data_IF_509604849931
#
_entry.id   IF_509604849931
#
_cell.length_a   1.000
_cell.length_b   1.000
_cell.length_c   1.000
_cell.angle_alpha   90.00
_cell.angle_beta   90.00
_cell.angle_gamma   90.00
#
_symmetry.space_group_name_H-M   'P 1'
#
loop_
_entity.id
_entity.type
_entity.pdbx_description
1 polymer ?
#
# COMPACT_ATOMS: atom_id res chain seq x y z
N UNK A 1 6.06 -20.77 3.77
CA UNK A 1 6.88 -21.24 3.52
C UNK A 1 7.37 -22.51 4.11
N UNK A 2 7.80 -23.26 2.78
CA UNK A 2 8.14 -24.81 2.48
C UNK A 2 8.29 -25.09 1.06
N UNK A 3 8.62 -24.51 0.02
CA UNK A 3 8.79 -24.31 -1.15
C UNK A 3 10.13 -24.54 -1.79
N UNK A 4 10.99 -24.67 -1.13
CA UNK A 4 12.37 -24.34 -1.08
C UNK A 4 13.42 -25.05 -0.49
N UNK A 5 13.16 -26.68 -0.65
CA UNK A 5 13.96 -27.42 -0.33
C UNK A 5 14.34 -28.84 -1.21
N UNK A 6 13.68 -29.03 -2.04
CA UNK A 6 13.35 -30.63 -2.90
C UNK A 6 14.44 -30.08 -4.31
N UNK A 7 14.77 -29.08 -4.56
CA UNK A 7 15.54 -28.44 -5.68
C UNK A 7 17.16 -28.66 -5.39
N UNK A 8 17.60 -29.47 -4.05
CA UNK A 8 19.31 -29.87 -3.87
C UNK A 8 19.30 -31.40 -4.31
N UNK A 9 18.10 -32.10 -4.25
CA UNK A 9 18.17 -33.41 -4.50
C UNK A 9 18.54 -34.56 -6.03
N UNK A 10 18.32 -33.75 -6.90
CA UNK A 10 18.51 -34.10 -8.50
C UNK A 10 19.79 -33.60 -9.33
N UNK A 11 21.25 -34.59 -8.48
CA UNK A 11 22.77 -34.28 -9.03
C UNK A 11 23.03 -35.88 -9.55
N UNK A 12 22.46 -36.63 -8.60
CA UNK A 12 22.94 -37.88 -8.66
C UNK A 12 21.59 -39.01 -9.55
N UNK A 13 20.99 -39.32 -10.02
CA UNK A 13 19.49 -39.90 -10.47
C UNK A 13 19.57 -40.83 -11.47
N UNK A 14 20.31 -41.91 -10.91
CA UNK A 14 20.48 -42.70 -12.06
C UNK A 14 19.08 -43.39 -13.16
N UNK A 15 19.53 -43.32 -14.30
CA UNK A 15 18.20 -43.69 -14.92
C UNK A 15 17.41 -44.83 -14.89
N UNK A 16 18.00 -45.69 -14.04
CA UNK A 16 17.14 -46.77 -13.67
C UNK A 16 16.53 -46.66 -12.53
N UNK A 17 16.90 -45.55 -11.58
CA UNK A 17 15.82 -45.37 -10.47
C UNK A 17 14.53 -44.60 -11.05
N UNK A 18 14.68 -43.78 -11.97
CA UNK A 18 13.83 -43.00 -12.77
C UNK A 18 12.85 -44.05 -13.30
N UNK A 19 13.22 -45.22 -14.19
CA UNK A 19 12.19 -45.83 -14.75
C UNK A 19 11.33 -46.87 -13.50
N UNK A 20 11.75 -47.43 -12.53
CA UNK A 20 11.25 -47.93 -11.44
C UNK A 20 10.38 -47.08 -11.08
N UNK A 21 11.08 -45.81 -10.26
CA UNK A 21 9.50 -44.88 -9.61
C UNK A 21 8.78 -44.87 -10.92
N UNK A 22 8.97 -44.61 -11.58
CA UNK A 22 7.72 -44.48 -12.89
C UNK A 22 6.88 -45.94 -12.56
N UNK A 23 7.52 -47.17 -12.53
CA UNK A 23 6.94 -48.35 -12.60
C UNK A 23 5.64 -48.39 -10.87
N UNK A 24 6.14 -47.76 -10.31
CA UNK A 24 5.43 -48.10 -8.73
C UNK A 24 4.40 -46.58 -9.01
N UNK A 25 4.09 -45.76 -10.05
CA UNK A 25 3.58 -44.70 -10.26
C UNK A 25 2.25 -45.26 -11.53
N UNK A 26 2.64 -46.15 -12.20
CA UNK A 26 1.25 -47.32 -13.03
C UNK A 26 0.60 -48.19 -11.90
N UNK A 27 1.00 -48.27 -11.25
CA UNK A 27 0.71 -49.93 -10.31
C UNK A 27 -0.46 -49.39 -9.41
N UNK A 28 -0.67 -47.63 -8.67
CA UNK A 28 -1.21 -47.38 -7.93
C UNK A 28 -2.49 -47.10 -7.68
N UNK A 29 -3.59 -48.18 -8.18
CA UNK A 29 -4.72 -48.01 -8.23
C UNK A 29 -5.28 -48.22 -6.56
N UNK A 30 -4.74 -47.29 -5.79
CA UNK A 30 -6.19 -47.40 -4.69
C UNK A 30 -6.87 -48.03 -4.55
N UNK A 31 -7.13 -49.56 -4.26
CA UNK A 31 -8.01 -50.17 -4.07
C UNK A 31 -8.68 -49.51 -2.77
N UNK A 32 -9.75 -50.03 -2.71
CA UNK A 32 -11.18 -49.31 -1.78
C UNK A 32 -10.53 -50.18 -0.72
N UNK A 33 -10.30 -48.83 -0.05
CA UNK A 33 -9.93 -48.94 1.87
C UNK A 33 -10.81 -47.60 2.02
N UNK A 34 -11.66 -48.30 3.29
CA UNK A 34 -12.47 -47.33 3.89
C UNK A 34 -11.57 -45.97 4.47
N UNK A 35 -12.00 -44.97 3.17
CA UNK A 35 -11.30 -43.52 3.77
C UNK A 35 -12.37 -43.14 4.78
N UNK A 36 -11.59 -43.19 6.04
CA UNK A 36 -12.33 -42.55 7.41
C UNK A 36 -12.21 -40.85 7.02
N UNK A 37 -13.13 -40.07 7.67
CA UNK A 37 -12.99 -39.21 7.21
C UNK A 37 -12.74 -38.32 9.06
N UNK A 38 -12.11 -39.22 10.15
CA UNK A 38 -12.60 -38.31 11.01
C UNK A 38 -10.91 -37.60 11.56
N UNK A 39 -9.96 -37.27 10.74
CA UNK A 39 -8.81 -36.41 10.73
C UNK A 39 -9.26 -35.18 10.33
N UNK A 40 -10.17 -35.28 9.24
CA UNK A 40 -11.25 -34.10 8.62
C UNK A 40 -11.90 -32.99 9.77
N UNK A 41 -12.73 -34.52 10.32
CA UNK A 41 -13.79 -33.64 11.55
C UNK A 41 -12.39 -33.16 12.44
N UNK A 42 -11.73 -33.47 12.90
CA UNK A 42 -10.67 -32.60 13.56
C UNK A 42 -10.37 -31.39 13.24
N UNK A 43 -9.72 -31.33 12.33
CA UNK A 43 -8.73 -30.32 11.21
C UNK A 43 -10.42 -28.57 11.20
N UNK A 44 -11.49 -29.26 11.25
CA UNK A 44 -12.60 -28.77 10.55
C UNK A 44 -13.41 -27.83 12.33
N UNK A 45 -13.37 -29.02 13.64
CA UNK A 45 -13.86 -28.95 14.65
C UNK A 45 -13.01 -27.55 15.47
N UNK A 46 -11.74 -27.61 15.04
CA UNK A 46 -10.67 -26.66 15.04
C UNK A 46 -11.00 -24.97 14.14
N UNK A 47 -11.85 -25.73 13.13
CA UNK A 47 -12.20 -23.55 13.07
C UNK A 47 -13.67 -23.44 13.65
N UNK A 48 -14.01 -24.51 14.36
CA UNK A 48 -15.31 -24.18 15.16
C UNK A 48 -16.96 -24.98 13.68
N UNK A 49 -16.16 -25.50 12.92
CA UNK A 49 -17.46 -26.49 12.30
C UNK A 49 -17.51 -27.99 13.02
N UNK A 50 -18.46 -28.02 13.88
CA UNK A 50 -18.62 -29.35 14.49
C UNK A 50 -19.54 -30.38 13.81
N UNK A 51 -20.17 -29.88 12.92
CA UNK A 51 -21.68 -31.09 13.00
C UNK A 51 -21.71 -31.52 11.06
N UNK A 52 -21.06 -30.91 10.46
CA UNK A 52 -20.96 -30.93 8.67
C UNK A 52 -20.58 -32.49 8.55
N UNK A 53 -19.48 -33.02 9.27
CA UNK A 53 -18.33 -34.11 8.93
C UNK A 53 -18.99 -35.40 8.84
N UNK A 54 -19.35 -36.08 7.60
CA UNK A 54 -19.63 -37.65 7.45
C UNK A 54 -18.20 -38.37 8.33
N UNK A 55 -18.59 -39.63 8.87
CA UNK A 55 -17.87 -40.66 9.41
C UNK A 55 -17.61 -41.28 8.51
N UNK A 56 -17.71 -41.40 6.90
CA UNK A 56 -16.76 -42.29 5.95
C UNK A 56 -17.20 -40.81 4.95
N UNK A 57 -15.99 -41.30 4.38
CA UNK A 57 -15.89 -40.30 2.55
C UNK A 57 -17.44 -41.24 1.66
N UNK A 58 -18.29 -39.97 1.39
CA UNK A 58 -19.30 -40.15 0.03
C UNK A 58 -19.02 -39.93 -0.95
N UNK A 59 -19.52 -40.04 -1.76
CA UNK A 59 -20.01 -39.60 -3.35
C UNK A 59 -20.19 -38.30 -3.24
N UNK A 60 -18.84 -37.18 -3.97
CA UNK A 60 -18.63 -35.74 -4.12
C UNK A 60 -19.93 -35.07 -5.35
N UNK A 61 -20.59 -35.51 -5.76
CA UNK A 61 -21.27 -35.51 -7.08
C UNK A 61 -22.06 -33.50 -6.83
N UNK A 62 -22.74 -33.81 -5.70
CA UNK A 62 -23.53 -32.57 -4.64
C UNK A 62 -22.74 -31.39 -4.43
N UNK A 63 -21.37 -31.34 -4.86
CA UNK A 63 -20.51 -30.41 -4.57
C UNK A 63 -20.28 -29.01 -6.03
N UNK A 64 -20.11 -28.08 -6.19
CA UNK A 64 -19.74 -27.01 -6.67
C UNK A 64 -18.52 -26.60 -7.04
N UNK A 65 -17.79 -26.41 -5.58
CA UNK A 65 -16.37 -25.90 -5.86
C UNK A 65 -15.16 -26.87 -5.62
N UNK A 66 -15.39 -27.94 -4.78
CA UNK A 66 -14.79 -28.90 -4.73
C UNK A 66 -14.48 -29.92 -6.01
N UNK A 67 -13.81 -30.99 -5.92
CA UNK A 67 -13.38 -32.02 -7.01
C UNK A 67 -14.51 -33.01 -6.59
N UNK A 68 -15.54 -33.41 -7.55
CA UNK A 68 -16.57 -34.44 -7.72
C UNK A 68 -16.47 -35.67 -7.57
N UNK A 69 -15.25 -35.93 -6.36
CA UNK A 69 -14.72 -37.61 -6.18
C UNK A 69 -15.27 -37.91 -4.78
N UNK A 70 -14.67 -38.96 -4.12
CA UNK A 70 -14.90 -39.16 -2.90
C UNK A 70 -14.53 -38.16 -2.23
N UNK A 71 -15.05 -38.46 -1.40
CA UNK A 71 -15.04 -36.48 -0.42
C UNK A 71 -15.33 -36.82 0.86
N UNK A 72 -14.89 -36.23 2.19
CA UNK A 72 -15.53 -36.02 3.49
C UNK A 72 -16.25 -34.91 3.74
N UNK A 73 -16.53 -34.13 2.17
CA UNK A 73 -17.44 -32.97 2.55
C UNK A 73 -18.78 -32.73 2.12
N UNK A 74 -19.90 -32.73 2.59
CA UNK A 74 -21.33 -32.20 2.15
C UNK A 74 -21.47 -30.83 1.18
N UNK A 75 -22.45 -30.92 1.07
CA UNK A 75 -22.90 -29.63 0.56
C UNK A 75 -23.34 -28.17 1.51
N UNK A 76 -23.64 -28.24 2.26
CA UNK A 76 -23.48 -27.57 3.68
C UNK A 76 -22.44 -27.26 3.77
N UNK A 77 -21.62 -28.03 4.52
CA UNK A 77 -19.95 -27.97 4.86
C UNK A 77 -18.97 -26.80 3.78
N UNK A 78 -19.39 -27.58 2.46
CA UNK A 78 -18.80 -26.61 1.48
C UNK A 78 -19.20 -25.23 1.43
N UNK A 79 -20.29 -24.88 1.31
CA UNK A 79 -21.07 -23.57 1.86
C UNK A 79 -20.24 -22.65 2.33
N UNK A 80 -20.26 -23.21 4.37
CA UNK A 80 -19.79 -22.68 4.79
C UNK A 80 -18.47 -22.43 5.09
N UNK A 81 -17.69 -23.64 4.55
CA UNK A 81 -15.96 -23.19 4.14
C UNK A 81 -16.33 -22.14 3.40
N UNK A 82 -16.65 -22.49 2.25
CA UNK A 82 -16.53 -20.86 1.29
C UNK A 82 -16.77 -19.33 1.65
N UNK A 83 -18.14 -19.58 2.82
CA UNK A 83 -18.40 -18.30 3.33
C UNK A 83 -16.88 -17.84 4.34
N UNK A 84 -15.99 -19.00 4.57
CA UNK A 84 -15.73 -18.47 6.03
C UNK A 84 -13.83 -17.86 5.48
N UNK A 85 -14.15 -18.73 3.97
CA UNK A 85 -12.73 -18.65 3.72
C UNK A 85 -12.80 -17.27 2.75
N UNK A 86 -13.89 -16.42 2.51
CA UNK A 86 -14.68 -15.23 1.81
C UNK A 86 -14.16 -14.22 3.25
N UNK A 87 -14.53 -14.28 4.23
CA UNK A 87 -14.29 -13.98 5.00
C UNK A 87 -13.17 -13.63 5.47
N UNK A 88 -12.62 -14.48 5.59
CA UNK A 88 -10.97 -14.46 6.07
C UNK A 88 -9.91 -14.11 4.95
N UNK A 89 -10.51 -13.94 3.58
CA UNK A 89 -9.94 -13.55 2.63
C UNK A 89 -10.21 -11.87 2.64
N UNK A 90 -10.94 -11.43 2.84
CA UNK A 90 -11.27 -10.41 2.83
C UNK A 90 -11.00 -8.98 4.11
N UNK A 91 -10.64 -9.95 5.37
CA UNK A 91 -10.57 -9.48 6.67
C UNK A 91 -8.72 -9.42 6.32
N UNK A 92 -7.83 -10.59 6.05
CA UNK A 92 -6.35 -10.54 5.72
C UNK A 92 -6.29 -9.24 4.67
N UNK A 93 -7.22 -9.03 3.47
CA UNK A 93 -6.98 -7.95 2.67
C UNK A 93 -7.22 -6.64 3.03
N UNK A 94 -8.23 -6.25 3.82
CA UNK A 94 -8.49 -5.03 4.65
C UNK A 94 -7.48 -4.70 5.48
N UNK A 95 -6.87 -5.37 6.39
CA UNK A 95 -5.93 -5.35 7.16
C UNK A 95 -4.50 -5.32 6.51
N UNK A 96 -4.33 -5.54 5.02
CA UNK A 96 -2.74 -5.67 3.98
C UNK A 96 -3.21 -3.80 3.88
N UNK A 97 -4.28 -3.45 3.00
CA UNK A 97 -4.70 -2.55 2.45
C UNK A 97 -4.81 -1.40 3.32
N UNK A 98 -5.26 -1.28 4.61
CA UNK A 98 -5.33 -0.35 5.65
C UNK A 98 -3.63 -0.03 6.12
N UNK A 99 -2.58 -1.51 6.45
CA UNK A 99 -1.37 -0.81 7.17
C UNK A 99 -0.46 0.01 5.72
N UNK A 100 -1.16 -0.28 4.36
CA UNK A 100 -0.66 0.39 3.98
C UNK A 100 -1.12 1.70 3.48
N UNK A 101 -2.05 2.06 3.55
CA UNK A 101 -2.84 3.09 3.74
C UNK A 101 -2.58 4.05 4.84
N UNK A 102 -2.06 3.58 5.92
CA UNK A 102 -1.45 4.18 7.18
C UNK A 102 -0.13 4.77 6.85
N UNK A 103 0.36 3.57 6.19
CA UNK A 103 2.22 4.38 6.10
C UNK A 103 2.20 5.43 5.20
N UNK A 104 0.87 4.86 3.94
CA UNK A 104 0.78 6.27 2.99
C UNK A 104 0.18 7.79 3.91
N UNK A 105 -0.76 8.03 4.64
CA UNK A 105 -0.94 8.76 5.48
C UNK A 105 -0.15 9.34 6.10
N UNK A 106 0.74 8.56 7.06
CA UNK A 106 1.86 9.16 8.27
C UNK A 106 3.01 9.60 7.07
N UNK A 107 3.34 9.19 6.32
CA UNK A 107 4.59 9.62 4.97
C UNK A 107 3.65 11.00 4.66
N UNK A 108 2.53 10.94 4.31
CA UNK A 108 2.28 12.24 3.65
C UNK A 108 2.26 13.21 4.34
N UNK A 109 1.49 12.84 5.60
CA UNK A 109 1.43 13.68 6.84
C UNK A 109 2.91 14.51 7.37
N UNK A 110 3.46 13.98 7.36
CA UNK A 110 5.53 14.32 7.52
C UNK A 110 5.89 15.42 6.53
N UNK A 111 5.59 14.86 5.45
CA UNK A 111 5.63 15.14 4.48
C UNK A 111 5.06 16.97 4.25
N UNK A 112 4.12 16.89 4.26
CA UNK A 112 3.09 18.44 4.56
C UNK A 112 3.91 19.22 5.46
N UNK A 113 4.14 18.75 6.87
CA UNK A 113 4.26 19.65 7.82
C UNK A 113 5.88 19.98 7.21
N UNK A 114 6.73 18.96 7.03
CA UNK A 114 8.47 19.56 6.09
C UNK A 114 7.96 20.19 5.65
N UNK A 115 7.40 20.56 4.51
CA UNK A 115 7.08 21.94 3.64
C UNK A 115 6.36 22.64 3.75
N UNK A 116 5.45 22.66 4.93
CA UNK A 116 4.79 23.85 5.30
C UNK A 116 6.32 24.74 6.48
N UNK A 117 6.62 23.89 7.47
CA UNK A 117 7.99 24.36 8.01
C UNK A 117 8.70 25.11 7.48
N UNK A 118 9.11 24.92 6.22
CA UNK A 118 10.77 25.18 5.32
C UNK A 118 10.16 26.26 4.63
N UNK A 119 9.05 26.60 4.61
CA UNK A 119 8.10 27.50 3.60
C UNK A 119 8.28 29.13 4.75
N UNK A 120 7.86 28.55 5.73
CA UNK A 120 7.38 29.35 6.94
C UNK A 120 9.04 30.23 7.35
N UNK A 121 9.75 29.19 7.62
CA UNK A 121 11.19 29.24 8.19
C UNK A 121 11.87 30.01 7.26
N UNK A 122 11.95 29.72 5.80
CA UNK A 122 12.32 30.47 4.50
C UNK A 122 11.94 32.25 4.68
N UNK A 123 10.39 31.85 4.75
CA UNK A 123 10.16 33.21 5.06
C UNK A 123 10.41 34.90 6.06
N UNK A 124 10.65 33.29 7.40
CA UNK A 124 11.18 34.34 8.44
C UNK A 124 12.63 34.73 8.45
N UNK A 125 13.20 33.95 7.75
CA UNK A 125 15.04 33.98 7.66
C UNK A 125 14.94 34.78 6.80
N UNK A 126 14.61 34.64 5.91
CA UNK A 126 15.03 35.58 4.37
C UNK A 126 14.38 36.99 5.06
N UNK A 127 13.50 37.70 6.10
CA UNK A 127 12.72 38.66 6.45
C UNK A 127 13.88 39.34 7.03
N UNK A 128 14.32 38.30 8.13
CA UNK A 128 15.67 38.83 8.93
C UNK A 128 17.01 39.05 8.46
N UNK A 129 16.82 38.61 7.49
CA UNK A 129 18.16 38.45 6.63
C UNK A 129 18.24 39.82 5.72
N UNK A 130 17.13 40.31 5.58
CA UNK A 130 16.75 41.41 4.47
C UNK A 130 16.36 42.70 5.50
N UNK A 131 16.08 42.65 6.85
CA UNK A 131 15.83 43.51 7.79
C UNK A 131 17.41 43.72 8.23
N UNK A 132 18.43 42.80 8.07
CA UNK A 132 19.24 43.14 8.82
C UNK A 132 20.60 43.83 7.90
N UNK A 133 20.12 43.60 6.27
CA UNK A 133 21.12 43.95 5.39
C UNK A 133 20.52 45.34 4.62
N UNK A 134 19.62 45.65 4.79
CA UNK A 134 18.54 46.60 4.07
C UNK A 134 17.88 47.82 5.13
N UNK A 135 17.86 47.07 6.04
CA UNK A 135 17.34 48.04 7.16
C UNK A 135 15.52 48.68 6.90
N UNK A 136 15.28 50.06 7.30
CA UNK A 136 14.25 50.56 6.80
C UNK A 136 13.64 50.67 5.49
N UNK A 137 14.72 50.91 4.76
CA UNK A 137 14.11 50.66 3.30
C UNK A 137 13.32 49.71 2.78
N UNK A 138 14.21 48.38 3.22
CA UNK A 138 13.28 46.91 2.92
C UNK A 138 12.23 46.90 3.72
N UNK A 139 11.91 46.93 5.12
CA UNK A 139 10.91 46.97 5.64
C UNK A 139 9.66 47.87 5.61
N UNK A 140 9.88 49.02 5.11
CA UNK A 140 8.69 49.89 4.38
C UNK A 140 7.80 49.16 3.00
N UNK A 141 8.87 48.65 2.26
CA UNK A 141 8.30 47.26 1.08
C UNK A 141 8.25 45.67 1.63
N UNK A 142 8.63 45.76 2.37
CA UNK A 142 8.65 44.30 2.92
C UNK A 142 7.11 43.29 2.56
N UNK A 143 6.30 43.73 2.12
CA UNK A 143 5.01 43.44 1.83
C UNK A 143 5.06 42.89 0.27
N UNK A 144 5.70 43.13 -0.59
CA UNK A 144 5.62 42.78 -1.82
C UNK A 144 6.36 40.85 -1.33
N UNK A 145 7.65 40.83 -0.35
CA UNK A 145 8.24 39.62 -0.39
C UNK A 145 7.45 38.75 0.61
N UNK A 146 6.00 39.37 1.50
CA UNK A 146 5.31 38.99 2.02
C UNK A 146 4.27 38.19 1.07
N UNK A 147 3.83 39.00 0.19
CA UNK A 147 2.53 38.55 -0.82
C UNK A 147 2.83 37.44 -1.65
N UNK A 148 4.27 37.29 -1.94
CA UNK A 148 5.07 36.07 -2.70
C UNK A 148 5.39 34.96 -2.27
N UNK A 149 5.31 35.00 -0.54
CA UNK A 149 4.98 33.97 0.50
C UNK A 149 4.37 33.45 0.66
N UNK A 150 3.20 34.34 0.44
CA UNK A 150 1.72 33.92 0.75
C UNK A 150 1.40 33.03 -0.74
N UNK A 151 1.52 33.94 -1.68
CA UNK A 151 1.23 33.14 -2.96
C UNK A 151 2.07 31.35 -3.53
N UNK A 152 2.98 31.71 -2.61
CA UNK A 152 3.61 29.81 -2.69
C UNK A 152 2.92 28.76 -1.85
N UNK A 153 2.87 30.02 -0.19
CA UNK A 153 1.91 28.92 0.44
C UNK A 153 0.23 28.42 0.27
N UNK A 154 -0.20 29.28 -0.60
CA UNK A 154 -1.55 28.90 -1.14
C UNK A 154 -1.10 28.16 -3.02
N UNK A 155 -0.34 28.12 -3.74
CA UNK A 155 -0.08 27.40 -4.46
C UNK A 155 0.15 25.76 -4.16
N UNK A 156 0.82 25.76 -2.75
CA UNK A 156 1.46 24.51 -2.06
C UNK A 156 -0.03 23.71 -1.60
N UNK A 157 -0.68 25.25 -0.86
CA UNK A 157 -2.13 24.13 0.19
C UNK A 157 -3.53 23.91 -0.72
N UNK A 158 -3.60 24.64 -1.90
CA UNK A 158 -4.94 24.83 -2.82
C UNK A 158 -4.39 24.45 -4.04
N UNK A 159 -3.26 24.35 -4.60
CA UNK A 159 -3.11 24.47 -6.14
C UNK A 159 -3.48 25.38 -6.70
N UNK A 160 -4.52 26.40 -6.45
CA UNK A 160 -5.09 27.52 -7.55
C UNK A 160 -4.74 28.57 -7.54
N UNK A 161 -3.45 28.71 -7.40
CA UNK A 161 -2.21 29.82 -7.56
C UNK A 161 -1.51 29.75 -9.32
N UNK A 162 -1.69 30.23 -10.31
CA UNK A 162 -0.73 29.89 -11.27
C UNK A 162 0.54 30.50 -11.31
N UNK A 163 1.52 29.81 -10.78
CA UNK A 163 2.70 30.30 -10.11
C UNK A 163 3.68 31.22 -10.81
N UNK A 164 3.22 31.27 -12.41
CA UNK A 164 4.26 31.72 -13.42
C UNK A 164 3.41 33.08 -13.06
N UNK A 165 2.55 33.48 -13.37
CA UNK A 165 1.68 34.55 -13.12
C UNK A 165 1.87 35.53 -11.86
N UNK A 166 2.02 34.88 -10.20
CA UNK A 166 2.51 34.88 -9.19
C UNK A 166 3.80 35.70 -9.27
N UNK A 167 4.76 35.05 -9.60
CA UNK A 167 6.33 35.15 -9.83
C UNK A 167 6.41 36.37 -10.90
N UNK A 168 5.65 36.71 -11.81
CA UNK A 168 5.81 38.01 -13.20
C UNK A 168 5.38 38.98 -12.41
N UNK A 169 4.20 38.89 -11.53
CA UNK A 169 3.62 39.70 -10.84
C UNK A 169 4.52 40.30 -9.27
N UNK A 170 5.40 39.45 -8.92
CA UNK A 170 6.38 39.81 -8.13
C UNK A 170 7.43 40.27 -8.74
N UNK A 171 8.04 39.85 -9.50
CA UNK A 171 8.93 40.72 -10.38
C UNK A 171 8.93 41.75 -10.62
N UNK A 172 7.65 41.77 -11.18
CA UNK A 172 7.59 43.40 -11.84
C UNK A 172 6.86 44.12 -10.44
N UNK A 173 6.69 43.88 -9.86
CA UNK A 173 6.61 45.26 -8.24
C UNK A 173 7.77 45.40 -7.60
N UNK A 174 8.83 44.60 -7.76
CA UNK A 174 9.80 44.23 -7.25
C UNK A 174 10.81 45.30 -8.24
N UNK A 175 10.85 45.09 -9.32
CA UNK A 175 11.50 46.01 -9.95
C UNK A 175 11.02 47.70 -9.86
N UNK A 176 10.00 47.74 -10.18
CA UNK A 176 9.08 49.04 -10.20
C UNK A 176 9.91 49.82 -8.30
N UNK A 177 9.54 49.29 -7.34
CA UNK A 177 10.37 49.57 -6.17
C UNK A 177 11.59 49.64 -6.38
N UNK A 178 12.49 49.14 -7.04
CA UNK A 178 13.70 48.98 -6.84
C UNK A 178 14.41 50.03 -8.08
N UNK A 179 13.67 50.66 -8.94
CA UNK A 179 14.03 51.61 -9.93
C UNK A 179 13.58 53.00 -8.58
N UNK A 180 12.24 53.07 -8.30
CA UNK A 180 11.88 54.45 -7.46
C UNK A 180 13.45 54.62 -6.35
N UNK A 181 13.77 53.22 -5.75
CA UNK A 181 14.68 53.67 -4.27
C UNK A 181 15.86 54.03 -5.20
N UNK A 182 16.48 53.36 -6.40
CA UNK A 182 17.47 53.80 -6.92
C UNK A 182 17.29 54.96 -7.74
N UNK A 183 16.45 55.59 -7.65
CA UNK A 183 16.33 57.03 -8.09
C UNK A 183 15.70 58.04 -7.10
N UNK A 184 15.64 58.01 -5.95
CA UNK A 184 14.90 58.81 -4.92
C UNK A 184 15.46 60.48 -5.22
N UNK A 185 16.49 60.30 -6.14
CA UNK A 185 16.54 62.00 -6.75
C UNK A 185 15.76 62.83 -7.95
N UNK A 186 15.02 61.70 -8.10
CA UNK A 186 13.95 62.63 -8.85
C UNK A 186 12.35 61.95 -8.50
N UNK A 187 11.31 63.05 -8.90
CA UNK A 187 10.31 62.46 -8.31
C UNK A 187 9.45 62.02 -9.85
N UNK A 188 8.69 60.83 -9.19
CA UNK A 188 7.69 59.80 -10.40
C UNK A 188 6.22 59.88 -10.22
#
# INVERSE_FOLDING_TARGET
MGLQECTAYVTRVNILTLLLSIAICVLGEGDGTELGCTGVKYAFQAKGIEDDVPSQAISGDHLRICQRSMTCCTEELEHKLSAQSREEFDRVLRQEVDKLRHKFSTRMTKFDEFFRELLNTSKRDFHEMFLRTYGMQYDTNSYIFHDMFENLENYYTTGGVDLVEALDGFFQALYLKMFEVLNAQYSF
#
